data_IF_688314951170
#
_entry.id   IF_688314951170
#
_cell.length_a   1.000
_cell.length_b   1.000
_cell.length_c   1.000
_cell.angle_alpha   90.00
_cell.angle_beta   90.00
_cell.angle_gamma   90.00
#
_symmetry.space_group_name_H-M   'P 1'
#
loop_
_entity.id
_entity.type
_entity.pdbx_description
1 polymer ?
#
# COMPACT_ATOMS: atom_id res chain seq x y z
N UNK A 1 -15.06 -25.21 5.88
CA UNK A 1 -15.13 -23.65 5.52
C UNK A 1 -16.40 -23.02 5.43
N UNK A 2 -17.06 -22.67 6.91
CA UNK A 2 -18.58 -22.25 7.15
C UNK A 2 -17.96 -20.85 7.11
N UNK A 3 -18.10 -20.03 6.45
CA UNK A 3 -18.51 -18.32 6.20
C UNK A 3 -19.44 -17.89 6.63
N UNK A 4 -18.89 -17.42 8.22
CA UNK A 4 -19.78 -16.67 8.95
C UNK A 4 -19.14 -15.41 8.48
N UNK A 5 -20.45 -14.73 7.22
CA UNK A 5 -20.65 -13.16 6.88
C UNK A 5 -21.05 -12.63 8.47
N UNK A 6 -19.92 -12.38 9.24
CA UNK A 6 -20.17 -11.31 10.31
C UNK A 6 -20.04 -9.76 9.35
N UNK A 7 -21.49 -9.40 8.45
CA UNK A 7 -21.43 -8.21 8.23
C UNK A 7 -20.96 -6.94 8.75
N UNK A 8 -20.12 -6.33 7.63
CA UNK A 8 -18.97 -5.15 8.00
C UNK A 8 -19.94 -4.22 7.97
N UNK A 9 -20.54 -4.20 9.02
CA UNK A 9 -21.29 -2.39 9.55
C UNK A 9 -20.49 -1.29 9.89
N UNK A 10 -20.00 -0.53 8.77
CA UNK A 10 -19.53 0.53 8.73
C UNK A 10 -20.17 1.34 9.83
N UNK A 11 -19.84 1.53 10.78
CA UNK A 11 -20.63 2.30 11.61
C UNK A 11 -19.56 3.45 12.11
N UNK A 12 -19.91 4.34 11.73
CA UNK A 12 -18.38 5.28 11.84
C UNK A 12 -19.02 6.48 13.09
N UNK A 13 -18.19 6.01 13.97
CA UNK A 13 -18.10 6.74 15.69
C UNK A 13 -18.30 8.23 15.41
N UNK A 14 -19.45 8.52 15.41
CA UNK A 14 -20.36 9.66 15.24
C UNK A 14 -21.80 10.00 14.88
N UNK A 15 -22.81 8.48 14.69
CA UNK A 15 -24.25 8.75 14.32
C UNK A 15 -24.81 9.27 12.91
N UNK A 16 -23.83 9.46 11.79
CA UNK A 16 -24.03 9.97 10.43
C UNK A 16 -24.55 8.91 9.31
N UNK A 17 -25.88 8.85 8.94
CA UNK A 17 -26.09 8.69 7.94
C UNK A 17 -24.87 7.55 7.01
N UNK A 18 -24.89 6.64 7.17
CA UNK A 18 -23.76 6.43 5.63
C UNK A 18 -24.09 7.08 4.32
N UNK A 19 -23.03 7.10 3.67
CA UNK A 19 -23.55 7.98 2.22
C UNK A 19 -23.29 7.14 1.39
N UNK A 20 -24.49 7.60 -0.31
CA UNK A 20 -24.48 6.21 -0.87
C UNK A 20 -22.78 6.25 -1.60
N UNK A 21 -23.15 5.07 -2.33
CA UNK A 21 -21.25 4.62 -2.83
C UNK A 21 -20.92 5.75 -3.53
N UNK A 22 -21.83 6.62 -4.79
CA UNK A 22 -21.34 7.71 -5.32
C UNK A 22 -20.54 8.41 -4.65
N UNK A 23 -20.86 9.09 -3.80
CA UNK A 23 -20.41 9.99 -2.89
C UNK A 23 -19.31 9.86 -2.08
N UNK A 24 -19.42 8.49 -1.50
CA UNK A 24 -17.84 8.07 -1.12
C UNK A 24 -16.21 8.08 -2.35
N UNK A 25 -17.22 7.94 -3.70
CA UNK A 25 -16.21 7.97 -5.05
C UNK A 25 -15.77 9.16 -4.90
N UNK A 26 -16.59 10.49 -5.15
CA UNK A 26 -16.61 11.99 -5.38
C UNK A 26 -15.73 12.74 -4.25
N UNK A 27 -15.73 11.80 -3.04
CA UNK A 27 -14.50 12.23 -1.94
C UNK A 27 -13.45 12.28 -2.39
N UNK A 28 -13.11 11.51 -3.43
CA UNK A 28 -11.50 11.09 -3.77
C UNK A 28 -11.49 11.96 -5.34
N UNK A 29 -12.23 11.79 -6.59
CA UNK A 29 -12.52 12.70 -7.72
C UNK A 29 -13.56 13.79 -7.39
N UNK A 30 -13.34 14.81 -7.22
CA UNK A 30 -13.68 16.20 -7.17
C UNK A 30 -14.67 16.52 -8.66
N UNK A 31 -15.68 17.71 -8.69
CA UNK A 31 -16.10 17.61 -9.89
C UNK A 31 -15.12 18.42 -10.67
N UNK A 32 -14.36 19.00 -10.45
CA UNK A 32 -12.73 20.09 -10.92
C UNK A 32 -11.90 19.00 -11.34
N UNK A 33 -12.01 17.25 -11.08
CA UNK A 33 -11.00 16.46 -11.61
C UNK A 33 -11.52 15.99 -12.86
N UNK A 34 -12.79 15.63 -12.85
CA UNK A 34 -13.84 15.43 -13.81
C UNK A 34 -13.59 16.65 -15.22
N UNK A 35 -13.79 17.88 -15.02
CA UNK A 35 -13.68 18.93 -15.60
C UNK A 35 -12.21 19.32 -16.51
N UNK A 36 -10.63 18.85 -15.56
CA UNK A 36 -9.54 18.85 -16.32
C UNK A 36 -9.88 17.70 -17.15
N UNK A 37 -9.59 16.28 -16.96
CA UNK A 37 -9.88 15.39 -17.53
C UNK A 37 -10.65 15.28 -18.92
N UNK A 38 -11.88 15.97 -19.19
CA UNK A 38 -12.47 16.33 -20.05
C UNK A 38 -11.74 17.20 -20.91
N UNK A 39 -11.04 18.76 -20.47
CA UNK A 39 -10.69 19.55 -20.76
C UNK A 39 -9.37 19.07 -21.63
N UNK A 40 -8.11 18.34 -20.88
CA UNK A 40 -7.43 17.72 -21.34
C UNK A 40 -7.03 17.14 -22.31
N UNK A 41 -8.18 15.70 -22.21
CA UNK A 41 -8.43 15.05 -23.12
C UNK A 41 -8.71 15.25 -24.70
N UNK A 42 -10.01 16.35 -24.43
CA UNK A 42 -10.03 17.31 -25.73
C UNK A 42 -8.90 18.02 -26.33
N UNK A 43 -8.12 18.95 -25.64
CA UNK A 43 -6.95 19.56 -26.17
C UNK A 43 -6.04 18.06 -26.93
N UNK A 44 -6.00 17.12 -25.89
CA UNK A 44 -4.46 15.83 -26.46
C UNK A 44 -5.21 15.80 -27.72
N UNK A 45 -6.71 15.36 -27.34
CA UNK A 45 -7.38 14.71 -29.03
C UNK A 45 -6.88 15.58 -30.26
N UNK A 46 -7.37 17.14 -29.72
CA UNK A 46 -7.16 18.29 -30.92
C UNK A 46 -5.68 18.64 -31.43
N UNK A 47 -4.61 18.25 -30.55
CA UNK A 47 -3.32 18.17 -31.03
C UNK A 47 -2.88 17.27 -31.94
N UNK A 48 -3.16 15.74 -31.46
CA UNK A 48 -3.08 14.86 -31.91
C UNK A 48 -3.63 14.14 -33.36
N UNK A 49 -5.19 14.57 -33.42
CA UNK A 49 -5.34 14.33 -34.76
C UNK A 49 -6.03 15.41 -35.24
N UNK A 50 -5.76 16.26 -35.20
CA UNK A 50 -6.81 18.20 -35.47
C UNK A 50 -8.19 18.43 -35.25
N UNK A 51 -8.69 17.39 -34.74
CA UNK A 51 -10.20 17.00 -34.14
C UNK A 51 -10.57 17.26 -32.64
N UNK A 52 -11.32 18.11 -32.18
CA UNK A 52 -11.37 17.62 -30.63
C UNK A 52 -12.34 16.48 -30.56
N UNK A 53 -12.25 15.76 -29.38
CA UNK A 53 -12.88 14.56 -29.00
C UNK A 53 -14.70 15.07 -28.66
N UNK A 54 -14.55 16.41 -28.06
CA UNK A 54 -15.74 16.55 -27.76
C UNK A 54 -16.43 16.07 -26.41
N UNK A 55 -15.28 15.74 -25.46
CA UNK A 55 -16.11 14.68 -24.28
C UNK A 55 -16.02 15.61 -23.12
N UNK A 56 -16.90 15.48 -22.24
CA UNK A 56 -17.67 16.29 -21.34
C UNK A 56 -17.89 15.81 -20.11
N UNK A 57 -17.25 16.45 -18.89
CA UNK A 57 -16.92 15.84 -17.56
C UNK A 57 -18.05 14.61 -16.95
N UNK A 58 -19.05 15.13 -17.84
CA UNK A 58 -20.70 13.77 -17.41
C UNK A 58 -20.44 12.74 -18.19
N UNK A 59 -19.59 12.71 -19.51
CA UNK A 59 -18.94 11.22 -19.93
C UNK A 59 -17.77 11.03 -19.39
N UNK A 60 -16.82 11.45 -18.89
CA UNK A 60 -15.63 10.93 -18.24
C UNK A 60 -16.06 10.55 -17.15
N UNK A 61 -17.09 10.72 -16.09
CA UNK A 61 -17.79 10.05 -15.28
C UNK A 61 -18.73 8.99 -15.58
N UNK A 62 -19.15 9.12 -16.76
CA UNK A 62 -19.74 7.40 -17.23
C UNK A 62 -18.34 6.57 -17.40
N UNK A 63 -17.70 7.08 -18.08
CA UNK A 63 -16.03 6.39 -18.62
C UNK A 63 -15.54 5.97 -17.47
N UNK A 64 -15.42 5.95 -16.02
CA UNK A 64 -15.03 5.98 -15.02
C UNK A 64 -15.84 4.77 -14.29
N UNK A 65 -17.25 5.08 -14.41
CA UNK A 65 -18.34 4.10 -14.06
C UNK A 65 -18.71 2.77 -14.77
N UNK A 66 -18.22 3.02 -15.95
CA UNK A 66 -17.83 1.53 -16.79
C UNK A 66 -16.49 1.06 -16.28
N UNK A 67 -15.56 1.36 -15.84
CA UNK A 67 -14.56 0.61 -15.51
C UNK A 67 -14.35 0.46 -14.12
N UNK A 68 -15.22 0.65 -12.91
CA UNK A 68 -15.82 0.28 -12.24
C UNK A 68 -16.44 -1.13 -12.13
N UNK A 69 -17.24 -1.15 -12.75
CA UNK A 69 -18.34 -2.45 -13.48
C UNK A 69 -17.41 -3.48 -13.97
N UNK A 70 -16.58 -3.34 -14.80
CA UNK A 70 -15.11 -3.91 -15.96
C UNK A 70 -14.41 -4.20 -14.31
N UNK A 71 -13.91 -3.78 -13.42
CA UNK A 71 -13.14 -3.99 -12.38
C UNK A 71 -14.10 -5.20 -11.31
N UNK A 72 -15.33 -5.03 -11.18
CA UNK A 72 -15.78 -6.09 -10.26
C UNK A 72 -16.39 -6.95 -11.20
N UNK A 73 -16.40 -7.20 -12.19
CA UNK A 73 -17.11 -8.12 -13.38
C UNK A 73 -15.96 -8.86 -14.33
N UNK A 74 -14.69 -8.43 -14.13
CA UNK A 74 -13.54 -9.42 -14.89
C UNK A 74 -13.46 -9.60 -15.71
N UNK A 75 -14.51 -9.49 -16.82
CA UNK A 75 -14.59 -10.37 -18.48
C UNK A 75 -13.33 -10.19 -19.03
N UNK A 76 -12.72 -11.18 -19.51
CA UNK A 76 -11.37 -11.65 -20.22
C UNK A 76 -10.87 -10.33 -21.44
N UNK A 77 -12.04 -9.79 -21.93
CA UNK A 77 -12.08 -9.27 -23.02
C UNK A 77 -12.94 -7.87 -22.97
N UNK A 78 -12.09 -6.62 -22.94
CA UNK A 78 -13.12 -5.33 -22.94
C UNK A 78 -14.43 -5.39 -23.81
N UNK A 79 -14.23 -5.96 -25.28
CA UNK A 79 -15.16 -6.03 -26.35
C UNK A 79 -16.38 -7.09 -25.87
N UNK A 80 -16.50 -7.89 -24.76
CA UNK A 80 -17.38 -8.92 -24.71
C UNK A 80 -18.14 -8.03 -23.70
N UNK A 81 -18.36 -6.79 -23.04
CA UNK A 81 -19.17 -6.14 -22.46
C UNK A 81 -20.44 -5.70 -23.17
N UNK A 82 -19.92 -6.01 -24.28
CA UNK A 82 -20.98 -4.81 -25.69
C UNK A 82 -21.35 -6.36 -26.93
N UNK A 83 -21.19 -7.15 -26.57
CA UNK A 83 -20.95 -8.46 -27.30
C UNK A 83 -22.39 -9.25 -26.93
N UNK A 84 -23.31 -9.42 -28.22
CA UNK A 84 -24.82 -9.73 -27.53
C UNK A 84 -24.92 -11.09 -26.56
N UNK A 85 -23.99 -12.34 -26.66
CA UNK A 85 -24.38 -13.46 -25.97
C UNK A 85 -23.74 -12.86 -24.56
N UNK A 86 -22.67 -11.90 -24.40
CA UNK A 86 -22.11 -11.52 -22.89
C UNK A 86 -22.59 -9.81 -22.32
N UNK A 87 -23.52 -8.99 -23.32
CA UNK A 87 -23.73 -7.98 -22.92
C UNK A 87 -24.16 -7.62 -21.72
N UNK A 88 -23.40 -6.70 -21.04
CA UNK A 88 -23.89 -6.16 -19.96
C UNK A 88 -24.95 -4.56 -19.93
N UNK A 89 -25.99 -4.99 -19.74
CA UNK A 89 -26.88 -3.61 -20.16
C UNK A 89 -26.59 -2.42 -19.49
N UNK A 90 -26.21 -2.26 -18.14
CA UNK A 90 -25.46 -0.96 -17.73
C UNK A 90 -24.26 -0.28 -18.09
N UNK A 91 -23.59 -1.34 -19.08
CA UNK A 91 -22.05 -0.78 -19.92
C UNK A 91 -22.49 -0.56 -21.18
N UNK A 92 -23.63 -1.64 -21.60
CA UNK A 92 -23.43 -1.13 -23.19
C UNK A 92 -24.11 -0.30 -23.85
N UNK A 93 -25.33 0.29 -22.97
CA UNK A 93 -26.57 0.79 -23.09
C UNK A 93 -26.05 2.79 -22.54
N UNK A 94 -24.56 2.65 -21.27
CA UNK A 94 -23.97 4.15 -21.25
C UNK A 94 -23.48 4.70 -21.89
N UNK A 95 -22.50 3.77 -22.61
CA UNK A 95 -21.79 4.34 -23.36
C UNK A 95 -21.26 3.12 -24.74
N UNK A 96 -21.69 3.56 -26.12
CA UNK A 96 -20.80 2.76 -27.54
C UNK A 96 -19.59 2.98 -26.89
N UNK A 97 -19.24 1.27 -27.70
CA UNK A 97 -18.04 0.59 -27.59
C UNK A 97 -16.95 1.41 -28.00
N UNK A 98 -17.28 1.99 -29.13
CA UNK A 98 -16.26 2.42 -30.40
C UNK A 98 -15.92 4.24 -29.49
N UNK A 99 -16.65 5.09 -28.74
CA UNK A 99 -16.71 5.77 -27.99
C UNK A 99 -15.65 5.61 -26.53
N UNK A 100 -16.32 4.07 -25.97
CA UNK A 100 -15.17 3.95 -24.90
C UNK A 100 -13.55 4.14 -25.11
N UNK A 101 -13.57 3.30 -26.35
CA UNK A 101 -11.99 3.07 -27.11
C UNK A 101 -11.46 4.50 -27.13
N UNK A 102 -11.60 5.50 -28.03
CA UNK A 102 -11.61 6.52 -28.40
C UNK A 102 -11.41 7.51 -26.99
N UNK A 103 -12.02 7.64 -25.91
CA UNK A 103 -11.95 8.11 -24.75
C UNK A 103 -10.85 7.94 -24.03
N UNK A 104 -10.90 6.14 -24.15
CA UNK A 104 -9.71 5.17 -23.61
C UNK A 104 -8.06 5.62 -23.79
N UNK A 105 -8.13 5.56 -25.64
CA UNK A 105 -6.98 6.27 -25.74
C UNK A 105 -6.40 7.64 -25.78
N UNK A 106 -7.43 8.46 -25.43
CA UNK A 106 -7.19 10.32 -25.41
C UNK A 106 -7.25 10.67 -24.00
N UNK A 107 -7.97 9.69 -22.94
CA UNK A 107 -7.54 10.16 -21.42
C UNK A 107 -6.24 11.32 -20.75
N UNK A 108 -6.34 12.37 -20.90
CA UNK A 108 -5.23 12.79 -19.99
C UNK A 108 -5.68 13.93 -18.88
N UNK A 109 -5.12 14.16 -17.95
CA UNK A 109 -5.55 15.34 -17.27
C UNK A 109 -4.71 16.42 -16.89
N UNK A 110 -2.92 16.60 -17.54
CA UNK A 110 -2.64 17.68 -17.61
C UNK A 110 -1.78 17.87 -19.19
N UNK A 111 -1.89 19.31 -19.40
CA UNK A 111 -1.35 19.48 -20.79
C UNK A 111 -0.25 19.50 -20.91
N UNK A 112 0.21 18.78 -21.78
CA UNK A 112 1.60 17.51 -22.25
C UNK A 112 2.73 18.70 -22.86
N UNK A 113 2.00 20.10 -23.11
CA UNK A 113 3.26 20.80 -22.93
C UNK A 113 3.32 22.04 -21.73
N UNK A 114 2.94 21.41 -21.18
CA UNK A 114 3.30 22.29 -19.27
C UNK A 114 4.55 21.82 -18.32
N UNK A 115 4.89 20.82 -19.27
CA UNK A 115 6.69 20.91 -18.62
C UNK A 115 7.45 21.67 -18.16
N UNK A 116 7.55 22.30 -17.12
CA UNK A 116 8.28 23.25 -16.48
C UNK A 116 9.46 22.43 -16.03
N UNK A 117 10.68 22.78 -16.46
CA UNK A 117 11.88 22.84 -16.60
C UNK A 117 12.75 21.35 -15.82
N UNK A 118 13.81 20.39 -16.73
CA UNK A 118 14.60 19.62 -16.96
C UNK A 118 15.39 19.03 -15.77
N UNK A 119 15.52 19.93 -14.78
CA UNK A 119 16.44 19.89 -13.50
C UNK A 119 15.78 18.67 -12.08
N UNK A 120 14.55 18.80 -12.22
CA UNK A 120 13.53 17.65 -11.27
C UNK A 120 12.52 17.10 -11.92
N UNK A 121 12.63 16.21 -12.45
CA UNK A 121 11.51 15.28 -13.62
C UNK A 121 10.59 14.61 -12.38
N UNK A 122 9.60 14.74 -11.76
CA UNK A 122 8.92 13.90 -11.07
C UNK A 122 8.00 13.15 -12.68
N UNK A 123 8.51 11.73 -12.18
CA UNK A 123 8.44 10.65 -13.15
C UNK A 123 6.69 10.56 -13.63
N UNK A 124 5.94 10.55 -12.79
CA UNK A 124 4.40 10.90 -12.80
C UNK A 124 3.28 12.03 -12.75
N UNK A 125 4.67 12.99 -13.30
CA UNK A 125 3.81 14.76 -13.29
C UNK A 125 2.64 14.61 -14.11
N UNK A 126 2.51 13.58 -15.46
CA UNK A 126 1.29 13.74 -16.09
C UNK A 126 0.37 13.17 -15.43
N UNK A 127 0.13 12.24 -14.34
CA UNK A 127 -0.69 11.56 -13.54
C UNK A 127 -1.23 12.68 -12.11
N UNK A 128 -0.57 13.29 -11.70
CA UNK A 128 0.20 13.83 -10.62
C UNK A 128 -1.27 14.65 -10.10
N UNK A 129 -2.33 15.10 -10.70
CA UNK A 129 -3.40 15.63 -10.27
C UNK A 129 -4.29 14.60 -9.71
N UNK A 130 -4.16 13.28 -10.69
CA UNK A 130 -5.03 12.02 -9.90
C UNK A 130 -4.85 11.79 -8.94
N UNK A 131 -3.00 11.85 -8.71
CA UNK A 131 -2.63 11.08 -7.87
C UNK A 131 -2.66 11.61 -6.35
N UNK A 132 -2.52 13.28 -6.33
CA UNK A 132 -2.80 14.20 -5.13
C UNK A 132 -4.34 14.66 -4.83
N UNK A 133 -5.22 14.14 -6.05
CA UNK A 133 -6.57 14.08 -5.35
C UNK A 133 -6.90 12.77 -4.79
N UNK A 134 -6.30 11.39 -4.95
CA UNK A 134 -6.47 10.65 -4.11
C UNK A 134 -5.81 10.48 -2.86
N UNK A 135 -4.59 11.04 -2.36
CA UNK A 135 -3.73 11.12 -1.30
C UNK A 135 -4.30 12.05 -0.47
N UNK A 136 -4.68 13.68 -1.05
CA UNK A 136 -5.58 14.34 0.00
C UNK A 136 -6.56 13.52 0.78
N UNK A 137 -7.40 12.36 0.22
CA UNK A 137 -8.93 12.37 0.53
C UNK A 137 -8.47 10.86 1.48
N UNK A 138 -7.38 10.29 1.29
CA UNK A 138 -6.36 9.52 1.86
C UNK A 138 -6.01 10.14 3.28
N UNK A 139 -5.46 11.10 3.48
CA UNK A 139 -4.83 11.94 4.47
C UNK A 139 -6.17 12.85 5.15
N UNK A 140 -7.49 12.64 4.96
CA UNK A 140 -8.58 12.73 5.84
C UNK A 140 -8.91 11.66 6.16
N UNK A 141 -8.50 10.48 6.16
CA UNK A 141 -9.16 9.37 6.99
C UNK A 141 -8.77 9.07 8.27
N UNK A 142 -9.74 8.93 8.82
CA UNK A 142 -8.67 9.11 10.70
C UNK A 142 -7.93 7.75 10.74
N UNK A 143 -6.59 8.02 11.00
CA UNK A 143 -5.67 7.34 11.29
C UNK A 143 -6.49 6.41 12.51
N UNK A 144 -6.27 4.68 11.78
CA UNK A 144 -6.15 3.53 13.30
C UNK A 144 -5.55 3.68 14.32
N UNK A 145 -5.49 2.83 14.83
CA UNK A 145 -4.65 2.50 15.96
C UNK A 145 -3.43 1.88 15.61
N UNK A 146 -3.59 0.94 15.16
CA UNK A 146 -2.72 -0.22 14.05
C UNK A 146 -2.77 0.12 13.02
N UNK A 147 -1.64 0.29 11.92
CA UNK A 147 -1.14 0.78 10.48
C UNK A 147 -0.39 -0.57 10.03
N UNK A 148 0.00 -0.98 8.72
CA UNK A 148 1.17 -1.71 8.54
C UNK A 148 1.58 -1.06 7.02
N UNK A 149 2.82 -0.78 7.27
CA UNK A 149 3.52 -0.47 6.19
C UNK A 149 3.97 -1.49 5.42
N UNK A 150 3.76 -1.02 3.96
CA UNK A 150 4.24 -2.20 3.12
C UNK A 150 4.45 -1.86 1.50
N UNK A 151 4.88 -2.56 0.67
CA UNK A 151 5.06 -2.39 -0.57
C UNK A 151 4.39 -2.93 -1.77
N UNK A 152 3.54 -2.01 -2.68
CA UNK A 152 2.58 -2.77 -3.07
C UNK A 152 3.28 -2.72 -4.36
N UNK A 153 2.68 -3.61 -5.72
CA UNK A 153 3.44 -3.78 -7.04
C UNK A 153 1.97 -2.79 -8.14
N UNK A 154 2.30 -2.52 -8.52
CA UNK A 154 0.76 -2.07 -10.13
C UNK A 154 1.46 -2.54 -11.01
N UNK A 155 0.90 -3.87 -11.27
CA UNK A 155 0.93 -4.28 -12.48
C UNK A 155 1.26 -3.49 -13.94
N UNK A 156 2.07 -3.49 -14.54
CA UNK A 156 2.29 -2.46 -15.63
C UNK A 156 3.81 -2.61 -16.74
N UNK A 157 3.74 -3.60 -18.03
CA UNK A 157 4.45 -3.70 -18.69
C UNK A 157 4.90 -2.56 -19.66
N UNK A 158 4.07 -1.31 -19.69
CA UNK A 158 4.44 -0.60 -20.58
C UNK A 158 5.97 0.34 -20.23
N UNK A 159 5.91 0.97 -20.71
CA UNK A 159 7.43 2.28 -20.74
C UNK A 159 7.17 3.17 -19.79
N UNK A 160 8.01 3.29 -18.73
CA UNK A 160 7.77 4.17 -17.73
C UNK A 160 9.36 4.33 -16.98
N UNK A 161 9.88 4.96 -16.44
CA UNK A 161 11.25 5.14 -16.00
C UNK A 161 11.01 5.12 -14.94
N UNK A 162 10.25 5.04 -14.24
CA UNK A 162 10.27 4.48 -12.53
C UNK A 162 9.69 2.56 -12.63
N UNK A 163 9.16 2.09 -13.86
CA UNK A 163 9.24 0.54 -13.84
C UNK A 163 10.27 -0.29 -13.37
N UNK A 164 9.71 -1.15 -12.18
CA UNK A 164 10.59 -1.80 -11.51
C UNK A 164 10.19 -3.62 -11.42
N UNK A 165 11.19 -4.71 -11.78
CA UNK A 165 11.33 -5.58 -11.45
C UNK A 165 11.45 -6.10 -10.19
N UNK A 166 11.03 -7.01 -9.84
CA UNK A 166 11.03 -7.71 -7.87
C UNK A 166 10.71 -8.84 -8.25
N UNK A 167 11.99 -10.06 -8.42
CA UNK A 167 11.85 -11.30 -8.34
C UNK A 167 11.25 -11.87 -7.30
N UNK A 168 10.19 -12.97 -7.56
CA UNK A 168 9.90 -13.87 -6.26
C UNK A 168 8.47 -12.72 -6.19
N UNK A 169 7.76 -12.13 -6.79
CA UNK A 169 6.35 -11.60 -6.39
C UNK A 169 5.53 -12.05 -7.59
N UNK A 170 4.15 -12.13 -7.34
CA UNK A 170 3.46 -12.88 -8.49
C UNK A 170 3.34 -11.85 -9.18
N UNK A 171 2.95 -10.61 -9.43
CA UNK A 171 3.54 -9.87 -10.88
C UNK A 171 5.37 -9.32 -10.28
N UNK A 172 6.03 -9.53 -11.06
CA UNK A 172 7.63 -9.20 -10.70
C UNK A 172 7.66 -7.65 -11.63
N UNK A 173 6.83 -7.47 -12.20
CA UNK A 173 7.11 -6.35 -13.13
C UNK A 173 6.29 -4.98 -12.81
N UNK A 174 6.83 -3.94 -12.73
CA UNK A 174 5.77 -2.88 -12.50
C UNK A 174 6.11 -1.52 -11.83
N UNK A 175 5.19 -0.92 -11.21
CA UNK A 175 5.43 0.40 -10.44
C UNK A 175 5.05 -0.08 -9.18
N UNK A 176 6.54 0.50 -8.52
CA UNK A 176 5.86 0.25 -6.76
C UNK A 176 5.80 1.31 -6.35
N UNK A 177 5.34 1.10 -5.21
CA UNK A 177 4.18 1.63 -4.65
C UNK A 177 4.44 1.37 -2.93
N UNK A 178 4.99 2.65 -1.65
CA UNK A 178 4.66 2.36 -0.65
C UNK A 178 3.25 2.88 0.19
N UNK A 179 2.86 2.47 0.94
CA UNK A 179 1.87 2.19 1.09
C UNK A 179 1.35 1.78 2.70
N UNK A 180 0.76 2.99 3.86
CA UNK A 180 0.32 3.01 4.96
C UNK A 180 -0.90 2.39 4.84
N UNK A 181 -1.46 1.31 5.29
CA UNK A 181 -3.20 1.39 5.72
C UNK A 181 -3.12 0.89 7.16
N UNK A 182 -4.31 0.83 7.57
CA UNK A 182 -4.62 0.08 8.21
C UNK A 182 -5.52 -1.11 8.71
N UNK A 183 -5.94 -1.95 9.54
CA UNK A 183 -6.07 -3.63 9.86
C UNK A 183 -7.14 -3.78 9.08
N UNK A 184 -8.35 -2.58 8.91
CA UNK A 184 -9.34 -2.90 8.12
C UNK A 184 -8.96 -2.98 6.64
N UNK A 185 -7.58 -2.65 6.19
CA UNK A 185 -6.87 -2.72 4.62
C UNK A 185 -7.74 -0.97 4.48
N UNK A 186 -7.57 -0.54 4.77
CA UNK A 186 -8.44 0.93 4.56
C UNK A 186 -6.61 1.76 3.92
N UNK A 187 -6.56 2.41 3.06
CA UNK A 187 -5.08 2.91 2.59
C UNK A 187 -5.21 4.46 3.10
N UNK A 188 -4.26 5.02 3.61
CA UNK A 188 -4.29 6.45 4.09
C UNK A 188 -3.20 7.16 3.87
N UNK A 189 -2.05 6.32 3.26
CA UNK A 189 -0.59 7.29 2.18
C UNK A 189 -0.28 6.53 1.43
N UNK A 190 0.08 6.71 0.38
CA UNK A 190 0.66 6.26 -0.69
C UNK A 190 1.87 7.00 -0.99
N UNK A 191 3.01 6.45 -1.52
CA UNK A 191 3.92 6.89 -1.92
C UNK A 191 4.68 6.61 -3.17
N UNK A 192 4.70 6.61 -4.94
CA UNK A 192 5.08 6.12 -5.86
C UNK A 192 6.62 6.02 -5.75
N UNK A 193 7.32 4.87 -5.78
CA UNK A 193 8.68 5.02 -6.37
C UNK A 193 8.85 5.32 -7.58
N UNK A 194 10.25 6.25 -7.95
CA UNK A 194 10.49 7.10 -8.74
C UNK A 194 11.64 6.65 -9.04
N UNK A 195 12.70 5.81 -8.45
CA UNK A 195 14.08 5.93 -8.45
C UNK A 195 14.99 5.90 -7.00
N UNK A 196 16.06 6.10 -7.49
CA UNK A 196 17.19 6.15 -6.03
C UNK A 196 16.91 7.76 -5.96
N UNK A 197 17.06 8.01 -4.30
CA UNK A 197 16.61 9.18 -4.05
C UNK A 197 14.96 8.93 -4.08
N UNK A 198 14.23 8.32 -4.35
CA UNK A 198 12.90 8.46 -4.26
C UNK A 198 12.56 8.12 -2.69
N UNK A 199 11.60 9.50 -1.94
CA UNK A 199 11.29 9.04 -0.64
C UNK A 199 12.73 8.91 0.07
N UNK A 200 13.86 9.76 -0.23
CA UNK A 200 14.72 10.15 0.95
C UNK A 200 15.02 11.37 1.15
N UNK A 201 13.80 11.48 2.55
CA UNK A 201 14.19 12.96 3.59
C UNK A 201 15.62 13.48 3.79
N UNK A 202 16.24 14.28 3.22
CA UNK A 202 17.35 14.70 3.77
C UNK A 202 17.74 14.89 5.52
N UNK A 203 17.00 14.64 6.27
CA UNK A 203 16.73 14.62 7.41
C UNK A 203 16.52 13.17 8.39
N UNK A 204 16.43 12.15 7.14
CA UNK A 204 16.30 10.56 7.85
C UNK A 204 17.24 9.96 6.96
N UNK A 205 17.80 10.92 5.60
CA UNK A 205 18.72 9.67 4.80
C UNK A 205 19.90 8.90 5.69
N UNK A 206 20.19 9.01 6.68
CA UNK A 206 21.69 8.82 7.77
C UNK A 206 20.73 7.35 8.03
N UNK A 207 19.22 7.21 8.25
CA UNK A 207 19.12 6.32 8.84
C UNK A 207 19.03 4.68 7.61
N UNK A 208 18.97 5.51 6.58
CA UNK A 208 18.59 4.61 4.79
C UNK A 208 16.96 4.69 4.78
N UNK A 209 17.14 4.10 3.30
CA UNK A 209 15.96 4.77 2.53
C UNK A 209 15.06 4.15 2.71
N UNK A 210 14.60 2.91 3.33
CA UNK A 210 13.68 2.08 4.20
C UNK A 210 12.85 2.98 5.24
N UNK A 211 14.03 3.38 6.52
CA UNK A 211 13.83 3.95 7.69
C UNK A 211 12.99 5.26 6.85
N UNK A 212 13.88 6.08 5.54
CA UNK A 212 13.48 7.37 5.40
C UNK A 212 12.16 7.41 5.00
N UNK A 213 11.61 6.07 3.75
CA UNK A 213 10.11 5.75 3.62
C UNK A 213 9.41 6.24 5.05
N UNK A 214 9.54 5.32 5.86
CA UNK A 214 8.50 4.57 6.98
C UNK A 214 8.50 6.13 7.65
N UNK A 215 9.29 7.00 7.90
CA UNK A 215 9.60 8.18 8.55
C UNK A 215 8.38 9.37 7.76
N UNK A 216 8.36 9.30 6.77
CA UNK A 216 7.50 10.45 5.79
C UNK A 216 6.07 9.64 6.03
N UNK A 217 5.91 8.33 5.55
CA UNK A 217 4.47 7.77 5.27
C UNK A 217 3.40 7.60 7.12
N UNK A 218 4.62 7.78 7.80
CA UNK A 218 4.51 8.12 9.38
C UNK A 218 4.14 9.80 9.88
N UNK A 219 4.15 10.54 9.14
CA UNK A 219 4.41 12.06 9.31
C UNK A 219 2.84 12.07 9.43
N UNK A 220 2.18 11.64 9.13
CA UNK A 220 0.34 11.72 8.80
C UNK A 220 0.04 11.48 9.63
N UNK A 221 0.95 10.90 10.73
CA UNK A 221 0.23 10.21 11.97
C UNK A 221 0.52 10.67 13.35
N UNK A 222 -0.81 11.27 14.02
CA UNK A 222 -0.83 12.16 15.45
C UNK A 222 0.70 11.19 16.19
N UNK A 223 1.33 12.25 16.70
CA UNK A 223 2.69 11.97 17.36
C UNK A 223 2.28 12.22 19.17
N UNK A 224 2.88 11.03 19.54
CA UNK A 224 2.79 10.89 21.24
C UNK A 224 1.69 10.48 21.46
N UNK A 225 0.92 9.84 20.43
CA UNK A 225 -0.80 8.92 21.16
C UNK A 225 -0.27 7.83 20.64
N UNK A 226 1.05 7.12 20.89
CA UNK A 226 1.64 5.50 20.53
C UNK A 226 1.06 4.59 19.80
N UNK A 227 0.66 5.47 18.47
CA UNK A 227 0.22 4.69 17.71
C UNK A 227 1.33 3.42 17.10
N UNK A 228 0.34 2.12 16.72
CA UNK A 228 1.45 1.05 16.59
C UNK A 228 1.42 1.15 14.76
N UNK A 229 2.91 0.84 14.57
CA UNK A 229 3.23 0.87 12.49
C UNK A 229 3.67 -0.53 13.38
N UNK A 230 3.58 -1.62 11.92
CA UNK A 230 3.84 -2.93 11.79
C UNK A 230 4.94 -2.32 10.04
N UNK A 231 5.93 -3.39 9.90
CA UNK A 231 6.61 -3.61 8.70
C UNK A 231 7.58 -4.66 9.00
N UNK A 232 7.84 -5.12 6.96
CA UNK A 232 8.53 -6.32 6.86
C UNK A 232 10.14 -5.81 7.14
N UNK A 233 11.10 -7.06 6.81
CA UNK A 233 11.92 -6.86 7.00
C UNK A 233 13.07 -5.93 6.41
N UNK A 234 12.57 -5.41 5.12
CA UNK A 234 12.85 -4.19 4.33
C UNK A 234 13.18 -2.95 4.70
N UNK A 235 12.14 -2.78 5.95
CA UNK A 235 12.00 -1.41 6.68
C UNK A 235 12.64 -1.93 8.07
N UNK A 236 12.36 -2.91 8.07
CA UNK A 236 12.70 -2.74 9.71
C UNK A 236 14.41 -2.67 10.37
N UNK A 237 14.62 -1.82 11.38
CA UNK A 237 15.98 -1.75 11.90
C UNK A 237 15.84 -1.19 13.19
N UNK A 238 16.14 -1.40 14.53
CA UNK A 238 17.06 -1.01 15.60
C UNK A 238 16.72 0.60 15.69
N UNK A 239 17.51 1.05 14.61
CA UNK A 239 17.25 2.69 14.35
C UNK A 239 16.32 2.94 14.16
N UNK A 240 15.48 2.37 13.25
CA UNK A 240 14.08 3.21 12.94
C UNK A 240 12.73 3.61 13.97
N UNK A 241 13.31 1.82 14.58
CA UNK A 241 12.50 1.69 15.81
C UNK A 241 12.64 2.72 16.94
N UNK A 242 13.59 3.09 17.48
CA UNK A 242 14.47 4.06 18.07
C UNK A 242 13.44 5.29 17.55
N UNK A 243 13.69 5.83 16.39
CA UNK A 243 13.50 7.31 15.95
C UNK A 243 11.73 7.23 16.04
N UNK A 244 10.93 6.00 15.89
CA UNK A 244 9.64 6.15 16.01
C UNK A 244 8.64 6.44 17.18
N UNK A 245 9.94 5.63 18.54
CA UNK A 245 9.68 5.97 19.87
C UNK A 245 9.89 7.53 20.40
N UNK A 246 10.81 8.39 19.65
CA UNK A 246 10.82 9.69 19.85
C UNK A 246 10.21 10.71 19.39
N UNK A 247 9.04 9.98 18.54
CA UNK A 247 8.20 10.46 17.96
C UNK A 247 6.50 10.20 18.51
N UNK A 248 6.44 9.14 19.69
CA UNK A 248 5.69 8.87 19.81
C UNK A 248 4.72 7.87 19.13
N UNK A 249 5.29 7.12 18.23
CA UNK A 249 4.90 6.07 17.21
C UNK A 249 5.62 4.79 17.82
N UNK A 250 4.57 4.15 17.88
CA UNK A 250 5.41 2.20 18.40
C UNK A 250 5.75 1.30 17.13
N UNK A 251 6.87 1.05 17.04
CA UNK A 251 7.03 -0.28 15.81
C UNK A 251 7.12 -1.75 16.10
N UNK A 252 6.78 -2.37 15.65
CA UNK A 252 7.03 -3.63 15.14
C UNK A 252 7.40 -4.81 13.86
N UNK A 253 8.41 -5.34 13.79
CA UNK A 253 8.56 -5.94 12.49
C UNK A 253 9.57 -6.81 12.41
N UNK A 254 9.49 -7.70 11.59
CA UNK A 254 10.43 -8.36 11.34
C UNK A 254 12.14 -8.18 10.56
N UNK A 255 13.01 -8.51 11.14
CA UNK A 255 14.50 -7.88 11.65
C UNK A 255 15.35 -8.71 10.90
N UNK A 256 16.68 -8.21 9.87
CA UNK A 256 17.34 -8.79 9.74
C UNK A 256 18.47 -8.86 10.15
N UNK A 257 19.12 -10.31 10.38
CA UNK A 257 19.96 -10.35 11.67
C UNK A 257 21.20 -9.28 11.40
N UNK A 258 21.72 -8.41 10.47
CA UNK A 258 22.63 -7.82 10.56
C UNK A 258 22.04 -6.52 10.71
N UNK A 259 21.33 -5.82 11.22
CA UNK A 259 20.28 -4.60 11.32
C UNK A 259 20.14 -4.81 13.27
N UNK A 260 20.61 -5.74 13.94
CA UNK A 260 20.37 -5.76 15.09
C UNK A 260 21.48 -4.49 15.92
N UNK A 261 21.90 -3.69 15.36
CA UNK A 261 23.16 -3.38 16.07
C UNK A 261 23.33 -3.80 17.60
N UNK A 262 24.61 -4.79 16.75
CA UNK A 262 25.34 -5.17 18.37
C UNK A 262 24.72 -6.20 19.28
N UNK A 263 23.47 -6.09 19.56
CA UNK A 263 22.44 -7.66 19.70
C UNK A 263 22.79 -8.86 19.74
N UNK A 264 23.47 -9.44 20.17
CA UNK A 264 23.77 -10.42 20.61
C UNK A 264 22.78 -12.06 21.02
N UNK A 265 22.26 -12.88 20.05
CA UNK A 265 21.18 -13.36 19.99
C UNK A 265 21.96 -15.01 20.44
N UNK A 266 21.20 -15.86 21.10
CA UNK A 266 21.51 -17.54 20.69
C UNK A 266 22.02 -17.80 19.00
N UNK A 267 22.86 -18.42 18.68
CA UNK A 267 23.14 -18.63 17.28
C UNK A 267 22.13 -19.73 16.85
N UNK A 268 22.44 -19.59 15.45
CA UNK A 268 21.44 -20.24 14.55
C UNK A 268 21.45 -21.80 14.87
N UNK A 269 22.61 -22.35 15.79
CA UNK A 269 23.02 -23.91 15.75
C UNK A 269 22.33 -24.01 17.32
N UNK A 270 22.23 -23.10 18.42
CA UNK A 270 21.93 -23.28 19.54
C UNK A 270 20.37 -23.40 19.69
N UNK A 271 19.92 -22.22 18.71
CA UNK A 271 18.53 -22.00 18.28
C UNK A 271 17.92 -23.46 17.81
N UNK A 272 18.80 -23.80 16.85
CA UNK A 272 18.14 -25.75 16.36
C UNK A 272 18.18 -26.45 16.94
N UNK A 273 19.04 -26.83 18.42
CA UNK A 273 19.48 -27.84 18.82
C UNK A 273 18.39 -27.95 19.96
N UNK A 274 17.88 -26.44 20.65
CA UNK A 274 17.12 -26.47 21.80
C UNK A 274 15.27 -26.86 21.04
N UNK A 275 15.20 -26.69 20.08
CA UNK A 275 14.15 -26.93 18.94
C UNK A 275 13.20 -25.95 18.73
N UNK A 276 12.30 -26.05 18.00
CA UNK A 276 11.03 -25.86 18.05
C UNK A 276 9.88 -25.24 18.56
N UNK A 277 9.64 -23.73 19.06
CA UNK A 277 9.41 -23.49 19.98
C UNK A 277 10.42 -22.48 20.93
N UNK A 278 11.70 -22.37 20.52
CA UNK A 278 12.81 -21.91 21.27
C UNK A 278 12.37 -20.43 21.25
N UNK A 279 12.70 -19.50 22.31
CA UNK A 279 12.61 -18.44 22.13
C UNK A 279 14.03 -17.77 22.91
N UNK A 280 14.57 -16.50 22.47
CA UNK A 280 15.41 -15.95 22.66
C UNK A 280 15.27 -14.52 22.38
N UNK A 281 15.44 -13.65 23.84
CA UNK A 281 15.32 -12.53 23.71
C UNK A 281 16.44 -11.41 24.10
N UNK A 282 16.50 -10.21 24.05
CA UNK A 282 17.21 -9.06 24.00
C UNK A 282 17.10 -7.62 23.99
N UNK A 283 17.40 -6.91 25.10
CA UNK A 283 16.58 -5.47 24.52
C UNK A 283 17.98 -4.68 24.34
N UNK A 284 17.76 -3.55 23.63
CA UNK A 284 18.84 -3.19 23.09
C UNK A 284 19.69 -2.05 24.26
N UNK A 285 20.76 -1.17 24.29
CA UNK A 285 21.95 -1.08 25.03
C UNK A 285 20.80 0.19 25.15
N UNK A 286 20.08 0.80 24.32
CA UNK A 286 19.41 2.49 25.37
C UNK A 286 18.12 1.65 26.03
N UNK A 287 18.08 0.45 26.11
CA UNK A 287 17.06 -0.31 26.99
C UNK A 287 15.26 -0.26 26.07
N UNK A 288 15.29 0.45 24.79
CA UNK A 288 14.01 0.99 24.09
C UNK A 288 13.37 0.02 23.35
N UNK A 289 14.46 -1.11 22.42
CA UNK A 289 13.25 -1.88 21.48
C UNK A 289 14.06 -3.25 22.18
N UNK A 290 13.17 -4.61 22.12
CA UNK A 290 13.20 -5.54 22.43
C UNK A 290 13.30 -6.25 21.34
N UNK A 291 14.29 -7.37 21.13
CA UNK A 291 14.66 -8.09 20.40
C UNK A 291 14.34 -9.45 20.17
N UNK A 292 13.25 -10.23 19.83
CA UNK A 292 12.87 -11.69 19.93
C UNK A 292 13.41 -12.29 18.86
N UNK A 293 13.75 -13.32 19.33
CA UNK A 293 14.66 -14.49 18.25
C UNK A 293 13.57 -16.10 18.54
N UNK A 294 13.06 -16.37 17.48
CA UNK A 294 11.79 -17.77 17.74
C UNK A 294 12.34 -18.32 16.89
N UNK A 295 12.47 -19.81 17.20
CA UNK A 295 12.37 -20.72 16.30
C UNK A 295 11.08 -21.51 16.12
N UNK A 296 10.95 -20.92 14.80
CA UNK A 296 9.32 -21.84 14.25
C UNK A 296 10.52 -22.78 13.28
N UNK A 297 9.89 -23.50 11.72
CA UNK A 297 10.66 -23.86 10.96
C UNK A 297 11.57 -23.29 10.29
N UNK A 298 11.45 -22.13 10.10
CA UNK A 298 13.20 -21.05 10.03
C UNK A 298 12.73 -20.14 11.17
N UNK A 299 13.94 -19.48 11.76
CA UNK A 299 14.58 -18.46 12.31
C UNK A 299 13.88 -17.13 12.20
N UNK A 300 13.46 -16.73 13.07
CA UNK A 300 12.61 -15.61 12.76
C UNK A 300 13.15 -14.52 13.79
N UNK A 301 13.38 -13.03 13.19
CA UNK A 301 14.00 -12.36 14.20
C UNK A 301 12.86 -11.17 14.46
N UNK A 302 12.43 -10.73 15.52
CA UNK A 302 11.15 -9.11 15.30
C UNK A 302 11.81 -8.49 16.42
N UNK A 303 11.65 -7.34 16.31
CA UNK A 303 12.34 -6.16 16.97
C UNK A 303 10.81 -5.25 17.33
N UNK A 304 10.90 -4.88 18.29
CA UNK A 304 9.22 -4.02 18.54
C UNK A 304 9.71 -2.81 19.49
N UNK A 305 8.80 -1.70 19.73
CA UNK A 305 9.03 -0.89 20.74
C UNK A 305 7.78 -1.02 21.28
N UNK A 306 6.90 -1.96 21.32
CA UNK A 306 5.73 -2.37 21.89
C UNK A 306 5.48 -3.48 22.77
N UNK A 307 5.87 -4.63 21.95
CA UNK A 307 5.45 -5.84 23.46
C UNK A 307 6.91 -6.90 22.97
N UNK A 308 7.49 -7.79 23.46
CA UNK A 308 8.52 -8.63 23.53
C UNK A 308 8.31 -9.71 23.62
N UNK A 309 8.90 -10.56 24.48
CA UNK A 309 8.51 -11.66 24.58
C UNK A 309 6.80 -11.99 25.52
N UNK A 310 6.66 -11.36 26.43
CA UNK A 310 5.22 -10.80 26.43
C UNK A 310 4.66 -12.44 27.70
N UNK A 311 3.28 -12.81 27.17
CA UNK A 311 2.61 -14.15 27.54
C UNK A 311 3.19 -15.12 26.30
N UNK A 312 3.68 -16.07 26.48
CA UNK A 312 3.83 -17.02 25.60
C UNK A 312 2.29 -17.97 25.43
N UNK A 313 2.04 -18.13 24.21
CA UNK A 313 0.72 -18.88 24.03
C UNK A 313 1.18 -19.96 22.83
N UNK A 314 0.24 -20.85 22.72
CA UNK A 314 0.42 -22.58 22.19
C UNK A 314 -0.56 -22.31 20.90
N UNK A 315 0.25 -21.83 19.65
CA UNK A 315 -0.19 -21.87 18.90
C UNK A 315 0.41 -23.26 17.71
N UNK A 316 -0.94 -23.57 16.79
CA UNK A 316 -1.14 -24.96 15.91
C UNK A 316 -0.07 -24.08 14.31
N UNK A 317 1.10 -24.81 14.66
CA UNK A 317 1.44 -24.72 13.28
C UNK A 317 2.22 -25.89 12.44
N UNK A 318 2.21 -25.77 11.43
CA UNK A 318 2.74 -26.93 10.15
C UNK A 318 4.27 -27.21 10.25
N UNK A 319 4.66 -28.08 10.43
CA UNK A 319 5.88 -28.64 11.35
C UNK A 319 6.35 -29.22 9.45
N UNK A 320 7.46 -29.04 8.83
CA UNK A 320 8.08 -29.27 7.74
C UNK A 320 8.95 -31.00 8.12
N UNK A 321 9.17 -30.89 9.18
CA UNK A 321 9.97 -32.13 9.42
C UNK A 321 9.12 -33.17 9.82
N UNK A 322 7.83 -32.95 10.48
CA UNK A 322 6.73 -34.08 10.84
C UNK A 322 5.90 -34.26 10.16
N UNK A 323 5.60 -33.04 8.91
CA UNK A 323 4.60 -32.89 7.99
C UNK A 323 3.45 -33.36 8.49
N UNK A 324 3.48 -32.47 9.96
CA UNK A 324 1.82 -32.60 10.73
C UNK A 324 1.93 -31.01 11.00
N UNK A 325 0.80 -30.50 11.67
CA UNK A 325 0.50 -29.51 12.80
C UNK A 325 0.82 -30.14 13.90
N UNK A 326 2.03 -29.13 14.68
CA UNK A 326 2.09 -29.29 16.32
C UNK A 326 1.96 -28.12 16.93
N UNK A 327 1.59 -28.27 18.11
CA UNK A 327 1.60 -27.10 18.62
C UNK A 327 3.21 -26.38 19.22
N UNK A 328 3.54 -25.14 19.66
CA UNK A 328 4.70 -25.01 19.82
C UNK A 328 4.90 -23.83 20.52
N UNK A 329 5.34 -23.12 21.73
CA UNK A 329 5.17 -21.88 22.17
C UNK A 329 5.37 -20.66 21.35
N UNK A 330 4.87 -19.57 21.42
CA UNK A 330 4.75 -18.61 20.08
C UNK A 330 4.73 -17.40 21.23
N UNK A 331 5.87 -16.03 21.36
CA UNK A 331 5.94 -15.28 22.35
C UNK A 331 4.80 -14.07 21.62
N UNK A 332 4.60 -13.07 22.20
CA UNK A 332 3.49 -12.43 21.80
C UNK A 332 3.44 -11.35 20.81
N UNK A 333 5.00 -10.99 20.78
CA UNK A 333 4.97 -10.08 19.43
C UNK A 333 5.26 -10.81 18.57
N UNK A 334 4.74 -12.03 18.26
CA UNK A 334 4.74 -12.60 17.10
C UNK A 334 3.07 -12.80 17.35
N UNK A 335 2.76 -12.78 17.74
CA UNK A 335 0.97 -12.77 17.84
C UNK A 335 0.22 -11.24 17.37
N UNK A 336 0.92 -10.56 17.65
CA UNK A 336 0.69 -9.01 16.98
C UNK A 336 0.46 -9.35 15.58
#
# INVERSE_FOLDING_TARGET
FHSRRSGVTYRMKGGSTPLEPPEYFMRYFSESVFEQLAEFTNIYSLQTSGKELGTTPQEVKVFFGILMAMGALKYPRIKMYWQAGTRIPMVADSMAVNRFFKIRSALHITDSNSQTDSKNLEKFWKVRPILEAVRLRCLQVEPAEENSIDEQMIAFTGRVGAKRFVRNKPNPEGVKVFVRCSTDGVAHIFEFYQGKGTGVDPKYAHLGLGCSVVMRVVESLPKGQNLSCYFDNYFTSVRLLQKLKTVGILGTGTIRSNRLLGCTLKSKKEMRKEGRGTIDSKISEDGDVVIVRWQDNGIVNIASTRVGVGEKKMVKRWSEAKKEHIEIKCPEVVLE
#
